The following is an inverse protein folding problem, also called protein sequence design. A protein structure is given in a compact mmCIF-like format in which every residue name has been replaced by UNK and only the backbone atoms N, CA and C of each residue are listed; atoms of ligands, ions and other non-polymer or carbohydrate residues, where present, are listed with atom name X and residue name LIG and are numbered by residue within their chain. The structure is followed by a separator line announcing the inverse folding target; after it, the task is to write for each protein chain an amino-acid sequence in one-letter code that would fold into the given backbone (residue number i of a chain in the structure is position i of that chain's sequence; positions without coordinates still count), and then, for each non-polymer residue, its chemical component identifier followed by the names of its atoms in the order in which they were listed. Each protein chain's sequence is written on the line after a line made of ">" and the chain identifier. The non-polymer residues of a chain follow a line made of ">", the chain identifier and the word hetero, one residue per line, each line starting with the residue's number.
data_IF_194321299106
#
_entry.id   IF_194321299106
#
_cell.length_a   1.000
_cell.length_b   1.000
_cell.length_c   1.000
_cell.angle_alpha   90.00
_cell.angle_beta   90.00
_cell.angle_gamma   90.00
#
_symmetry.space_group_name_H-M   'P 1'
#
loop_
_entity.id
_entity.type
_entity.pdbx_description
1 polymer ?
#
# COMPACT_ATOMS: atom_id res chain seq x y z
N UNK A 1 -13.58 -30.29 48.26
CA UNK A 1 -15.07 -30.31 47.08
C UNK A 1 -14.81 -30.62 45.91
N UNK A 2 -15.28 -31.24 45.43
CA UNK A 2 -14.47 -31.71 43.80
C UNK A 2 -16.01 -31.38 43.01
N UNK A 3 -15.86 -30.16 42.20
CA UNK A 3 -17.27 -29.85 41.39
C UNK A 3 -16.56 -30.89 40.30
N UNK A 4 -18.00 -31.36 39.89
CA UNK A 4 -18.27 -32.56 38.99
C UNK A 4 -17.65 -32.70 37.99
N UNK A 5 -17.75 -34.35 37.38
CA UNK A 5 -17.20 -34.15 35.99
C UNK A 5 -16.96 -33.15 34.74
N UNK A 6 -15.85 -32.89 34.11
CA UNK A 6 -15.88 -32.08 33.19
C UNK A 6 -15.54 -32.76 31.88
N UNK A 7 -15.65 -32.56 30.76
CA UNK A 7 -15.54 -33.15 29.27
C UNK A 7 -14.27 -32.60 29.04
N UNK A 8 -13.42 -33.52 28.20
CA UNK A 8 -11.69 -33.07 27.40
C UNK A 8 -12.68 -32.43 26.53
N UNK A 9 -12.72 -30.93 26.81
CA UNK A 9 -12.56 -29.92 25.25
C UNK A 9 -12.10 -28.98 25.65
N UNK A 10 -11.51 -28.01 24.90
CA UNK A 10 -11.57 -26.47 24.99
C UNK A 10 -12.34 -25.95 26.20
N UNK A 11 -11.99 -25.51 26.92
CA UNK A 11 -12.73 -24.41 28.04
C UNK A 11 -12.66 -22.95 27.11
N UNK A 12 -14.32 -22.71 26.75
CA UNK A 12 -14.43 -20.79 25.63
C UNK A 12 -14.38 -20.12 26.64
N UNK A 13 -15.13 -20.03 28.20
CA UNK A 13 -14.80 -19.13 29.13
C UNK A 13 -13.12 -18.73 29.38
N UNK A 14 -12.58 -17.76 29.22
CA UNK A 14 -11.11 -17.14 29.37
C UNK A 14 -10.58 -17.34 30.88
N UNK A 15 -11.75 -16.65 31.81
CA UNK A 15 -11.90 -17.07 33.30
C UNK A 15 -11.16 -17.91 33.37
N UNK A 16 -12.09 -18.94 33.16
CA UNK A 16 -12.49 -20.24 33.58
C UNK A 16 -11.01 -20.91 32.64
N UNK A 17 -10.85 -20.52 31.88
CA UNK A 17 -9.51 -21.44 31.10
C UNK A 17 -8.50 -20.92 32.00
N UNK A 18 -8.21 -19.42 32.27
CA UNK A 18 -6.34 -19.43 32.83
C UNK A 18 -6.73 -19.89 34.22
N UNK A 19 -7.84 -19.93 34.78
CA UNK A 19 -7.98 -20.31 36.42
C UNK A 19 -7.55 -22.24 36.27
N UNK A 20 -8.18 -22.32 35.74
CA UNK A 20 -7.86 -23.99 34.80
C UNK A 20 -6.69 -24.48 34.79
N UNK A 21 -6.20 -23.65 34.08
CA UNK A 21 -4.63 -23.46 33.19
C UNK A 21 -3.90 -23.32 34.41
N UNK A 22 -3.53 -22.83 34.82
CA UNK A 22 -2.97 -22.46 36.56
C UNK A 22 -2.97 -23.85 37.52
N UNK A 23 -4.28 -24.32 37.91
CA UNK A 23 -4.54 -25.52 38.19
C UNK A 23 -3.72 -26.68 37.99
N UNK A 24 -4.38 -27.29 36.47
CA UNK A 24 -4.01 -28.13 35.85
C UNK A 24 -2.38 -28.24 35.59
N UNK A 25 -1.84 -26.96 35.23
CA UNK A 25 -0.33 -26.90 35.09
C UNK A 25 0.27 -26.96 36.32
N UNK A 26 0.09 -26.66 37.54
CA UNK A 26 0.67 -27.01 38.79
C UNK A 26 0.38 -28.63 38.95
N UNK A 27 -0.54 -28.79 39.02
CA UNK A 27 -1.06 -30.52 39.14
C UNK A 27 0.10 -31.19 38.35
N UNK A 28 0.00 -31.16 37.76
CA UNK A 28 1.10 -31.61 36.06
C UNK A 28 2.84 -31.49 36.58
N UNK A 29 2.81 -30.67 36.83
CA UNK A 29 4.13 -30.50 37.51
C UNK A 29 4.70 -31.38 38.94
N UNK A 30 3.37 -31.73 39.57
CA UNK A 30 3.75 -32.13 40.86
C UNK A 30 4.01 -33.42 40.54
N UNK A 31 2.97 -34.26 39.60
CA UNK A 31 2.99 -35.53 39.05
C UNK A 31 4.37 -35.63 38.40
N UNK A 32 4.80 -34.90 37.37
CA UNK A 32 6.02 -35.46 36.74
C UNK A 32 7.02 -35.40 37.93
N UNK A 33 7.29 -34.72 38.61
CA UNK A 33 8.05 -34.39 39.85
C UNK A 33 8.01 -35.71 40.54
N UNK A 34 6.85 -35.97 41.18
CA UNK A 34 6.37 -37.20 42.06
C UNK A 34 7.24 -38.91 41.09
N UNK A 35 6.98 -38.61 39.83
CA UNK A 35 7.45 -39.85 39.18
C UNK A 35 8.79 -39.77 38.44
N UNK A 36 9.21 -38.31 38.85
CA UNK A 36 11.09 -38.32 38.62
C UNK A 36 11.09 -38.94 39.87
N UNK A 37 10.93 -38.64 41.16
CA UNK A 37 11.66 -39.42 42.28
C UNK A 37 11.12 -40.39 42.54
N UNK A 38 9.76 -41.03 42.40
CA UNK A 38 9.85 -42.49 42.77
C UNK A 38 10.49 -43.11 42.21
N UNK A 39 10.86 -42.72 40.27
CA UNK A 39 11.07 -43.84 39.50
C UNK A 39 12.97 -43.67 39.09
N UNK A 40 13.60 -42.52 39.55
CA UNK A 40 14.72 -42.18 38.98
C UNK A 40 14.59 -41.52 37.69
N UNK A 41 13.38 -40.82 37.02
CA UNK A 41 12.94 -40.87 36.37
C UNK A 41 13.68 -38.98 35.89
N UNK A 42 14.04 -39.06 34.92
CA UNK A 42 14.38 -37.69 34.18
C UNK A 42 13.55 -37.22 32.94
N UNK A 43 12.88 -35.80 33.44
CA UNK A 43 11.28 -35.63 33.39
C UNK A 43 11.88 -33.94 32.93
N UNK A 44 11.31 -33.42 31.75
CA UNK A 44 11.39 -32.49 30.83
C UNK A 44 9.38 -31.95 30.82
N UNK A 45 9.27 -30.60 31.13
CA UNK A 45 8.22 -30.12 30.54
C UNK A 45 8.15 -29.19 30.06
N UNK A 46 7.54 -29.05 29.03
CA UNK A 46 7.90 -27.79 28.20
C UNK A 46 6.14 -27.37 27.95
N UNK A 47 5.30 -26.47 28.34
CA UNK A 47 4.15 -25.32 28.05
C UNK A 47 4.17 -24.31 27.74
N UNK A 48 3.46 -24.45 26.56
CA UNK A 48 3.28 -22.79 26.13
C UNK A 48 1.79 -22.29 26.10
N UNK A 49 1.34 -21.20 27.16
CA UNK A 49 0.23 -20.02 26.88
C UNK A 49 -0.34 -19.87 25.78
N UNK A 50 -1.73 -20.02 25.33
CA UNK A 50 -1.95 -19.37 24.32
C UNK A 50 -1.42 -17.89 24.12
N UNK A 51 -1.07 -17.26 25.22
CA UNK A 51 -0.41 -15.84 25.03
C UNK A 51 1.48 -15.95 24.57
N UNK A 52 1.62 -17.35 24.26
CA UNK A 52 2.99 -17.60 24.01
C UNK A 52 3.73 -17.18 25.15
N UNK A 53 3.67 -17.18 26.17
CA UNK A 53 4.16 -17.40 27.80
C UNK A 53 4.34 -18.69 27.77
N UNK A 54 5.95 -18.83 27.82
CA UNK A 54 6.70 -20.25 28.36
C UNK A 54 6.53 -20.58 30.06
N UNK A 55 6.43 -22.10 30.18
CA UNK A 55 6.12 -22.63 31.28
C UNK A 55 6.72 -23.56 31.17
N UNK A 56 8.20 -23.67 32.20
CA UNK A 56 8.49 -25.18 31.91
C UNK A 56 9.59 -25.84 33.11
N UNK A 57 9.71 -27.11 33.78
CA UNK A 57 9.76 -27.80 34.40
C UNK A 57 10.84 -29.02 34.25
N UNK A 58 11.91 -29.33 34.62
CA UNK A 58 13.04 -30.29 34.48
C UNK A 58 13.32 -30.66 35.76
N UNK A 59 13.29 -32.30 36.04
CA UNK A 59 13.70 -32.49 37.28
C UNK A 59 15.25 -33.11 37.29
N UNK A 60 15.83 -32.93 36.29
CA UNK A 60 17.50 -32.97 36.05
C UNK A 60 18.30 -31.72 36.52
N UNK A 61 19.01 -31.60 37.68
CA UNK A 61 19.85 -30.46 38.22
C UNK A 61 20.68 -29.86 37.19
N UNK A 62 20.76 -30.75 36.44
CA UNK A 62 21.79 -29.75 34.75
C UNK A 62 21.14 -28.99 34.08
N UNK A 63 19.76 -29.35 34.39
CA UNK A 63 18.33 -28.12 33.39
C UNK A 63 18.22 -28.79 32.22
N UNK A 64 17.19 -27.54 32.46
CA UNK A 64 16.07 -27.95 31.00
C UNK A 64 17.27 -28.12 29.73
N UNK A 65 18.34 -27.24 29.11
CA UNK A 65 18.86 -27.72 28.36
C UNK A 65 19.59 -28.67 27.81
N UNK A 66 20.35 -29.55 29.06
CA UNK A 66 20.86 -30.61 29.11
C UNK A 66 19.82 -31.91 28.71
N UNK A 67 18.48 -32.11 29.47
CA UNK A 67 17.61 -32.48 28.96
C UNK A 67 16.95 -32.73 27.73
N UNK A 68 16.70 -31.28 26.98
CA UNK A 68 16.43 -31.17 25.77
C UNK A 68 17.78 -32.02 24.72
N UNK A 69 18.80 -31.57 24.83
CA UNK A 69 20.18 -32.44 24.28
C UNK A 69 19.93 -33.05 24.38
N UNK A 70 19.76 -34.32 25.62
CA UNK A 70 19.25 -35.77 25.65
C UNK A 70 18.49 -36.33 24.93
N UNK A 71 17.30 -35.49 24.96
CA UNK A 71 16.18 -36.04 23.95
C UNK A 71 16.39 -35.99 22.08
N UNK A 72 17.53 -34.50 22.13
CA UNK A 72 17.77 -34.24 20.75
C UNK A 72 18.48 -35.52 20.17
N UNK A 73 19.47 -35.72 21.21
CA UNK A 73 20.72 -37.14 20.98
C UNK A 73 20.00 -38.57 20.82
N UNK A 74 18.29 -38.60 21.49
CA UNK A 74 18.49 -39.46 21.11
C UNK A 74 16.96 -39.78 20.09
N UNK A 75 16.64 -38.72 20.11
CA UNK A 75 15.74 -38.32 19.07
C UNK A 75 15.92 -38.78 17.20
N UNK A 76 17.58 -38.19 17.66
CA UNK A 76 18.07 -38.12 16.42
C UNK A 76 19.51 -39.33 16.23
N UNK A 77 19.35 -40.12 17.39
CA UNK A 77 20.34 -41.14 17.34
C UNK A 77 19.59 -41.90 16.43
N UNK A 78 18.51 -42.04 16.13
CA UNK A 78 18.16 -43.12 14.88
C UNK A 78 18.21 -42.39 13.60
N UNK A 79 19.10 -40.78 13.13
CA UNK A 79 19.28 -40.49 12.25
C UNK A 79 20.58 -40.16 12.28
N UNK A 80 21.89 -41.18 12.32
CA UNK A 80 23.07 -41.30 12.17
C UNK A 80 24.00 -39.44 12.29
N UNK A 81 24.81 -39.23 13.63
CA UNK A 81 25.40 -38.27 13.91
C UNK A 81 26.23 -37.51 12.90
N UNK A 82 26.66 -38.10 12.02
CA UNK A 82 26.76 -37.36 10.90
C UNK A 82 26.28 -36.83 9.62
N UNK A 83 24.85 -37.07 9.54
CA UNK A 83 24.09 -35.90 9.10
C UNK A 83 23.83 -34.63 9.68
N UNK A 84 23.33 -34.52 11.14
CA UNK A 84 23.36 -33.19 11.50
C UNK A 84 24.12 -32.14 11.66
N UNK A 85 25.45 -32.51 11.95
CA UNK A 85 26.45 -31.92 11.76
C UNK A 85 26.58 -31.25 10.00
N UNK A 86 26.48 -32.53 9.25
CA UNK A 86 26.75 -31.94 8.06
C UNK A 86 25.59 -31.00 7.56
N UNK A 87 24.36 -31.02 7.86
CA UNK A 87 23.02 -30.10 7.31
C UNK A 87 23.15 -29.03 8.20
N UNK A 88 24.04 -29.00 9.23
CA UNK A 88 24.00 -27.86 10.23
C UNK A 88 25.32 -26.97 9.46
N UNK A 89 25.95 -27.58 8.83
CA UNK A 89 27.06 -26.88 8.36
C UNK A 89 27.05 -26.45 6.36
N UNK A 90 25.82 -27.15 5.90
CA UNK A 90 25.05 -27.39 5.12
C UNK A 90 24.52 -26.27 4.47
N UNK A 91 23.33 -25.67 6.11
CA UNK A 91 22.76 -24.56 6.01
C UNK A 91 23.70 -22.90 5.99
N UNK A 92 24.77 -23.28 7.15
CA UNK A 92 26.16 -22.71 7.27
C UNK A 92 26.31 -22.28 6.27
N UNK A 93 27.12 -23.19 5.13
CA UNK A 93 27.33 -22.75 3.82
C UNK A 93 26.54 -22.54 2.65
N UNK A 94 24.92 -22.44 3.41
CA UNK A 94 24.56 -21.65 2.22
C UNK A 94 24.01 -20.40 2.92
N UNK A 95 24.82 -20.14 3.73
CA UNK A 95 24.42 -18.42 4.39
C UNK A 95 25.31 -17.75 4.15
N UNK A 96 26.47 -18.23 3.91
CA UNK A 96 27.69 -17.54 3.39
C UNK A 96 27.34 -17.71 1.92
N UNK A 97 26.83 -18.11 1.20
CA UNK A 97 26.87 -17.92 -0.15
C UNK A 97 25.40 -16.90 -0.32
N UNK A 98 24.86 -17.21 0.53
CA UNK A 98 23.74 -15.89 0.10
C UNK A 98 24.51 -14.35 0.51
N UNK A 99 24.96 -14.45 1.49
CA UNK A 99 25.78 -13.51 2.16
C UNK A 99 26.69 -12.36 1.38
N UNK A 100 27.57 -13.39 0.84
CA UNK A 100 28.26 -12.98 -0.50
C UNK A 100 27.53 -12.60 -2.15
N UNK A 101 26.73 -13.07 -2.33
CA UNK A 101 25.78 -12.54 -3.21
C UNK A 101 25.08 -11.69 -2.35
N UNK A 102 24.95 -10.88 -1.51
CA UNK A 102 24.59 -9.68 -1.12
C UNK A 102 24.97 -8.64 -1.07
N UNK A 103 26.34 -9.05 -0.41
CA UNK A 103 27.44 -8.15 -0.46
C UNK A 103 27.64 -7.78 -2.02
N UNK A 104 27.38 -8.48 -2.98
CA UNK A 104 28.09 -8.35 -4.62
C UNK A 104 27.04 -7.44 -5.16
N UNK A 105 25.53 -8.01 -4.45
CA UNK A 105 24.77 -6.96 -5.08
C UNK A 105 24.26 -5.53 -4.59
N UNK A 106 24.68 -5.26 -2.85
CA UNK A 106 24.77 -3.76 -2.65
C UNK A 106 26.22 -2.81 -2.98
N UNK A 107 26.87 -3.82 -3.29
CA UNK A 107 28.08 -3.38 -4.20
C UNK A 107 27.80 -2.78 -5.53
N UNK A 108 27.44 -3.63 -6.38
CA UNK A 108 26.86 -3.39 -7.74
C UNK A 108 25.53 -2.31 -7.12
N UNK A 109 24.83 -2.30 -6.17
CA UNK A 109 23.88 -0.57 -6.70
C UNK A 109 24.68 0.41 -6.30
N UNK A 110 25.31 0.05 -5.28
CA UNK A 110 26.51 1.44 -5.42
C UNK A 110 26.98 2.02 -6.58
N UNK A 111 27.43 0.81 -7.32
CA UNK A 111 28.27 1.48 -8.38
C UNK A 111 27.28 1.96 -9.53
N UNK A 112 26.09 1.48 -9.33
CA UNK A 112 24.83 2.12 -9.99
C UNK A 112 24.25 3.67 -9.64
N UNK A 113 24.49 3.95 -8.25
CA UNK A 113 24.14 4.87 -7.65
C UNK A 113 25.74 6.16 -7.86
N UNK A 114 26.53 6.04 -8.35
CA UNK A 114 27.38 6.54 -8.76
C UNK A 114 28.73 6.53 -7.32
N UNK A 115 28.95 5.54 -6.50
CA UNK A 115 29.37 5.72 -5.13
C UNK A 115 30.34 4.93 -5.33
N UNK A 116 31.62 4.98 -4.56
CA UNK A 116 32.52 4.07 -4.75
C UNK A 116 33.13 3.49 -6.37
N UNK A 117 33.30 4.49 -7.32
CA UNK A 117 33.60 4.44 -8.78
C UNK A 117 35.23 4.10 -8.39
N UNK A 118 35.64 4.24 -7.76
CA UNK A 118 36.91 4.47 -7.49
C UNK A 118 37.96 2.83 -7.72
N UNK A 119 37.71 1.90 -7.13
CA UNK A 119 38.12 0.59 -7.49
C UNK A 119 37.68 -0.15 -8.82
N UNK A 120 36.82 0.95 -9.60
CA UNK A 120 36.41 0.19 -11.04
C UNK A 120 37.76 0.62 -12.20
N UNK A 121 37.73 -0.62 -12.89
CA UNK A 121 38.60 -0.09 -13.68
C UNK A 121 37.79 0.92 -15.40
N UNK A 122 38.80 1.38 -15.79
CA UNK A 122 37.97 2.56 -17.15
C UNK A 122 36.98 1.53 -17.93
N UNK A 123 37.09 -0.03 -18.23
CA UNK A 123 36.30 -0.51 -19.03
C UNK A 123 35.04 -0.75 -18.64
N UNK A 124 34.84 -1.29 -16.99
CA UNK A 124 34.09 -0.88 -16.15
C UNK A 124 33.20 -0.04 -16.01
N UNK A 125 34.10 1.22 -15.96
CA UNK A 125 33.49 2.24 -15.59
C UNK A 125 32.49 2.76 -17.32
N UNK A 126 33.01 2.53 -18.46
CA UNK A 126 32.36 2.59 -19.51
C UNK A 126 31.49 1.99 -20.22
N UNK A 127 31.03 0.55 -19.15
CA UNK A 127 30.31 -0.34 -19.39
C UNK A 127 29.17 -0.21 -18.53
N UNK A 128 29.62 0.72 -17.35
CA UNK A 128 28.78 1.17 -16.39
C UNK A 128 28.04 2.24 -17.30
N UNK A 129 28.53 3.02 -17.44
CA UNK A 129 28.09 4.50 -17.90
C UNK A 129 27.04 4.18 -19.35
N UNK A 130 27.35 3.41 -20.43
CA UNK A 130 26.48 2.67 -21.33
C UNK A 130 25.37 2.11 -20.73
N UNK A 131 25.02 1.28 -19.72
CA UNK A 131 24.32 0.24 -18.91
C UNK A 131 23.39 1.49 -18.32
N UNK A 132 23.54 2.59 -18.28
CA UNK A 132 22.76 3.77 -17.08
C UNK A 132 22.21 4.59 -17.70
N UNK A 133 22.99 4.96 -19.29
CA UNK A 133 22.15 5.60 -19.92
C UNK A 133 21.60 5.50 -20.75
N UNK A 134 21.77 3.40 -21.56
CA UNK A 134 20.73 3.06 -22.05
C UNK A 134 19.31 3.52 -21.13
N UNK A 135 19.72 2.49 -19.61
CA UNK A 135 18.14 2.37 -18.87
C UNK A 135 17.80 3.82 -18.84
N UNK A 136 18.55 4.95 -18.61
CA UNK A 136 17.87 6.12 -18.52
C UNK A 136 17.19 6.59 -19.71
N UNK A 137 17.59 6.38 -20.97
CA UNK A 137 16.42 6.39 -22.00
C UNK A 137 15.52 5.44 -21.75
N UNK A 138 15.43 4.04 -21.83
CA UNK A 138 14.15 3.32 -21.51
C UNK A 138 13.26 3.85 -20.23
N UNK A 139 14.00 4.45 -19.68
CA UNK A 139 12.90 4.90 -18.64
C UNK A 139 11.99 6.03 -18.96
N UNK A 140 12.93 7.09 -19.29
CA UNK A 140 12.21 8.21 -20.40
C UNK A 140 11.29 8.41 -21.29
N UNK A 141 12.01 6.83 -21.96
CA UNK A 141 10.78 6.67 -23.47
C UNK A 141 9.40 6.48 -22.77
N UNK A 142 9.91 5.27 -21.91
CA UNK A 142 8.42 4.70 -21.12
C UNK A 142 7.32 5.46 -20.41
N UNK A 143 8.00 6.56 -19.83
CA UNK A 143 7.53 7.40 -18.89
C UNK A 143 6.70 8.71 -19.97
N UNK A 144 7.33 9.02 -20.94
CA UNK A 144 7.09 10.03 -21.90
C UNK A 144 5.70 9.01 -22.89
N UNK A 145 5.67 8.05 -23.30
CA UNK A 145 4.42 7.16 -23.56
C UNK A 145 3.40 7.28 -22.71
N UNK A 146 3.48 6.58 -21.56
CA UNK A 146 2.47 6.52 -20.52
C UNK A 146 2.16 8.04 -20.32
N UNK A 147 2.65 9.24 -20.35
CA UNK A 147 2.20 10.14 -20.50
C UNK A 147 1.03 10.87 -21.41
N UNK A 148 1.77 10.82 -22.49
CA UNK A 148 1.02 10.63 -23.95
C UNK A 148 -0.30 9.72 -23.90
N UNK A 149 -0.46 8.64 -23.36
CA UNK A 149 -1.78 7.81 -23.42
C UNK A 149 -2.81 8.44 -22.16
N UNK A 150 -2.31 8.81 -21.31
CA UNK A 150 -2.75 9.49 -20.20
C UNK A 150 -3.40 10.72 -20.94
N UNK A 151 -2.69 11.76 -21.52
CA UNK A 151 -3.35 12.66 -21.58
C UNK A 151 -4.22 12.52 -23.22
N UNK A 152 -4.28 11.42 -24.05
CA UNK A 152 -5.56 10.75 -25.07
C UNK A 152 -6.75 10.02 -24.28
N UNK A 153 -6.46 9.78 -23.52
CA UNK A 153 -7.39 9.02 -22.77
C UNK A 153 -8.65 10.30 -21.68
N UNK A 154 -7.75 11.28 -21.16
CA UNK A 154 -8.50 12.33 -20.78
C UNK A 154 -8.89 13.16 -21.97
N UNK A 155 -8.45 13.42 -22.88
CA UNK A 155 -8.85 14.28 -24.15
C UNK A 155 -10.52 13.06 -24.46
N UNK A 156 -10.43 11.97 -24.97
CA UNK A 156 -11.41 11.34 -25.27
C UNK A 156 -12.69 11.45 -24.23
N UNK A 157 -12.46 11.63 -23.07
CA UNK A 157 -13.53 11.57 -21.86
C UNK A 157 -13.91 13.04 -21.77
N UNK A 158 -12.82 14.13 -22.15
CA UNK A 158 -13.65 15.09 -22.60
C UNK A 158 -14.57 15.66 -23.61
N UNK A 159 -14.09 15.02 -24.64
CA UNK A 159 -15.10 15.02 -25.71
C UNK A 159 -16.22 14.60 -25.87
N UNK A 160 -16.46 12.73 -24.67
CA UNK A 160 -17.77 12.24 -24.46
C UNK A 160 -18.72 13.43 -23.38
N UNK A 161 -17.71 13.68 -22.46
CA UNK A 161 -18.50 14.81 -21.52
C UNK A 161 -19.16 15.55 -21.92
N UNK A 162 -18.94 16.40 -23.16
CA UNK A 162 -18.90 17.83 -23.94
C UNK A 162 -20.18 17.38 -24.54
N UNK A 163 -20.58 15.94 -25.29
CA UNK A 163 -21.49 15.56 -26.36
C UNK A 163 -22.20 15.43 -25.26
N UNK A 164 -22.28 14.35 -24.11
CA UNK A 164 -23.42 14.28 -23.01
C UNK A 164 -23.42 15.71 -22.27
N UNK A 165 -22.94 16.82 -22.32
CA UNK A 165 -23.51 17.75 -21.72
C UNK A 165 -24.17 18.32 -22.54
N UNK A 166 -24.08 18.24 -24.27
CA UNK A 166 -25.07 18.58 -25.11
C UNK A 166 -26.13 18.63 -25.07
N UNK A 167 -26.29 16.93 -24.90
CA UNK A 167 -27.67 16.38 -25.28
C UNK A 167 -28.51 16.39 -23.68
N UNK A 168 -27.66 16.80 -22.37
CA UNK A 168 -28.69 17.40 -21.34
C UNK A 168 -29.12 18.74 -21.39
N UNK A 169 -28.60 19.42 -22.19
CA UNK A 169 -29.00 20.96 -22.12
C UNK A 169 -30.40 20.59 -23.21
N UNK A 170 -30.34 19.74 -24.46
CA UNK A 170 -31.25 19.80 -25.46
C UNK A 170 -32.47 19.62 -24.80
N UNK A 171 -32.41 18.47 -24.06
CA UNK A 171 -33.36 18.00 -23.22
C UNK A 171 -34.11 19.07 -21.92
N UNK A 172 -33.03 19.71 -21.12
CA UNK A 172 -33.59 20.81 -20.56
C UNK A 172 -34.45 21.91 -21.00
N UNK A 173 -33.82 21.94 -22.54
CA UNK A 173 -34.75 23.30 -23.13
C UNK A 173 -35.82 22.60 -23.87
N UNK A 174 -35.78 21.32 -24.55
CA UNK A 174 -37.56 20.51 -24.65
C UNK A 174 -38.34 20.74 -23.46
N UNK A 175 -38.20 20.39 -22.01
CA UNK A 175 -38.52 19.87 -21.22
C UNK A 175 -39.01 21.31 -20.48
N UNK A 176 -38.73 22.85 -20.75
CA UNK A 176 -39.00 23.71 -20.44
C UNK A 176 -40.04 24.37 -21.24
N UNK A 177 -39.74 24.09 -22.59
CA UNK A 177 -40.73 23.78 -23.93
C UNK A 177 -41.94 23.21 -23.59
N UNK A 178 -42.20 22.35 -23.01
CA UNK A 178 -43.36 21.40 -22.77
C UNK A 178 -44.13 22.09 -21.48
N UNK A 179 -42.85 22.49 -20.61
CA UNK A 179 -43.44 22.96 -19.00
C UNK A 179 -44.47 24.56 -20.01
N UNK A 180 -43.70 25.12 -20.45
CA UNK A 180 -44.22 26.48 -20.89
C UNK A 180 -45.90 26.16 -21.55
N UNK A 181 -45.60 25.63 -22.74
CA UNK A 181 -46.59 25.13 -23.37
C UNK A 181 -48.03 24.23 -22.48
N UNK A 182 -47.80 23.71 -21.50
CA UNK A 182 -48.81 23.24 -20.84
C UNK A 182 -48.82 24.25 -19.85
N UNK A 183 -48.16 25.21 -19.09
CA UNK A 183 -49.01 26.48 -18.59
C UNK A 183 -49.44 27.33 -19.50
N UNK A 184 -49.16 27.60 -20.64
CA UNK A 184 -50.56 28.55 -22.22
C UNK A 184 -51.79 27.77 -22.22
N UNK A 185 -51.40 26.29 -21.97
CA UNK A 185 -52.45 25.38 -22.68
C UNK A 185 -53.47 25.56 -21.76
N UNK A 186 -52.99 25.57 -19.85
CA UNK A 186 -54.23 26.28 -19.10
C UNK A 186 -55.15 27.28 -19.00
N UNK A 187 -54.31 28.69 -19.32
CA UNK A 187 -54.68 30.18 -19.39
C UNK A 187 -55.46 30.56 -20.15
N UNK A 188 -55.31 29.73 -21.74
CA UNK A 188 -56.48 29.56 -22.49
C UNK A 188 -57.71 29.21 -22.19
N UNK A 189 -57.61 28.36 -21.50
CA UNK A 189 -58.82 27.55 -20.71
C UNK A 189 -59.33 28.38 -19.81
N UNK A 190 -59.40 29.06 -19.10
CA UNK A 190 -59.83 30.33 -18.14
C UNK A 190 -60.55 31.52 -19.21
N UNK A 191 -59.70 32.11 -20.53
CA UNK A 191 -60.51 32.98 -21.00
C UNK A 191 -61.45 33.09 -21.64
N UNK A 192 -62.09 32.20 -21.74
CA UNK A 192 -63.70 32.45 -22.63
C UNK A 192 -64.57 32.48 -21.47
N UNK A 193 -64.30 33.19 -20.32
CA UNK A 193 -65.80 33.44 -19.55
C UNK A 193 -65.53 34.64 -19.01
N UNK A 194 -65.24 36.12 -19.78
CA UNK A 194 -65.53 37.79 -19.45
C UNK A 194 -64.83 38.55 -20.82
N UNK A 195 -65.71 39.27 -21.47
CA UNK A 195 -66.39 39.58 -22.56
C UNK A 195 -66.66 41.01 -21.63
N UNK A 196 -66.22 42.56 -22.87
CA UNK A 196 -66.91 43.38 -22.22
C UNK A 196 -66.64 44.16 -20.72
N UNK A 197 -65.19 45.44 -21.09
CA UNK A 197 -65.87 46.90 -21.15
C UNK A 197 -64.33 47.33 -21.77
N UNK A 198 -64.56 47.90 -22.58
CA UNK A 198 -63.85 49.45 -22.76
C UNK A 198 -62.25 50.02 -23.10
N UNK A 199 -61.72 50.84 -24.16
CA UNK A 199 -61.30 51.41 -24.98
C UNK A 199 -60.33 51.96 -24.26
N UNK A 200 -59.08 52.74 -24.65
CA UNK A 200 -58.32 54.12 -24.84
C UNK A 200 -57.30 53.83 -23.41
N UNK A 201 -55.73 53.71 -24.29
CA UNK A 201 -55.00 54.23 -23.58
C UNK A 201 -53.16 53.49 -24.06
N UNK A 202 -52.97 54.62 -25.09
CA UNK A 202 -51.20 54.01 -25.31
C UNK A 202 -50.73 54.75 -23.67
N UNK A 203 -50.05 53.22 -23.89
CA UNK A 203 -48.60 53.46 -23.92
C UNK A 203 -47.60 52.38 -23.73
N UNK A 204 -46.60 52.65 -24.56
CA UNK A 204 -44.98 51.79 -24.39
C UNK A 204 -44.66 51.28 -23.20
N UNK A 205 -44.74 49.64 -23.41
CA UNK A 205 -43.74 49.23 -22.63
C UNK A 205 -42.84 48.46 -23.29
N UNK A 206 -41.62 48.69 -23.45
CA UNK A 206 -40.47 48.06 -23.55
C UNK A 206 -39.99 47.30 -22.60
N UNK A 207 -40.34 46.05 -22.36
CA UNK A 207 -39.15 45.26 -20.97
C UNK A 207 -38.83 44.27 -21.60
N UNK A 208 -37.41 44.66 -22.40
CA UNK A 208 -36.56 43.56 -21.73
C UNK A 208 -35.96 43.42 -20.11
N UNK A 209 -35.52 42.01 -19.64
CA UNK A 209 -34.63 41.69 -18.89
C UNK A 209 -32.93 41.56 -19.72
N UNK A 210 -32.17 41.79 -18.94
CA UNK A 210 -31.02 41.58 -19.37
C UNK A 210 -30.83 39.99 -18.32
N UNK A 211 -30.20 39.23 -19.60
CA UNK A 211 -29.54 38.12 -18.80
C UNK A 211 -28.39 38.37 -18.98
N UNK A 212 -28.01 38.23 -17.38
CA UNK A 212 -26.31 38.91 -16.79
C UNK A 212 -25.82 37.16 -16.86
N UNK A 213 -24.79 37.83 -17.96
CA UNK A 213 -23.61 36.45 -18.47
C UNK A 213 -22.91 36.64 -16.42
N UNK A 214 -23.31 35.97 -15.66
CA UNK A 214 -22.71 34.93 -14.37
C UNK A 214 -21.18 34.32 -15.29
N UNK A 215 -19.92 34.84 -15.27
CA UNK A 215 -19.14 34.02 -15.46
C UNK A 215 -18.91 32.56 -14.71
N UNK A 216 -18.90 31.55 -15.83
CA UNK A 216 -17.60 30.40 -15.08
C UNK A 216 -16.99 29.89 -16.24
N UNK A 217 -15.76 29.54 -16.64
CA UNK A 217 -14.88 29.15 -17.08
C UNK A 217 -14.68 29.68 -18.02
N UNK A 218 -13.01 30.33 -18.41
CA UNK A 218 -12.37 30.83 -18.88
C UNK A 218 -11.43 30.02 -19.79
N UNK A 219 -11.68 29.44 -21.16
CA UNK A 219 -10.66 28.93 -21.42
C UNK A 219 -8.97 28.90 -21.73
N UNK A 220 -8.32 28.16 -20.83
CA UNK A 220 -7.05 28.49 -20.92
C UNK A 220 -6.46 28.35 -22.33
N UNK A 221 -6.13 28.90 -22.99
CA UNK A 221 -5.04 29.00 -24.10
C UNK A 221 -3.78 28.52 -24.00
N UNK A 222 -3.64 27.60 -23.95
CA UNK A 222 -2.28 26.82 -23.60
C UNK A 222 -1.51 27.16 -24.64
N UNK A 223 -0.50 27.65 -24.68
CA UNK A 223 0.67 28.11 -25.74
C UNK A 223 0.76 26.72 -25.81
N UNK A 224 1.62 26.09 -27.25
CA UNK A 224 1.70 25.01 -27.50
C UNK A 224 3.12 25.85 -28.24
N UNK A 225 4.56 26.18 -27.66
CA UNK A 225 5.50 26.24 -28.13
C UNK A 225 6.77 25.46 -27.74
N UNK A 226 6.64 24.50 -27.96
CA UNK A 226 7.63 23.40 -27.93
C UNK A 226 8.54 23.87 -29.19
N UNK A 227 9.86 24.58 -28.92
CA UNK A 227 10.61 25.24 -29.53
C UNK A 227 12.06 24.11 -28.65
N UNK A 228 12.25 22.79 -29.18
CA UNK A 228 13.08 22.59 -29.31
C UNK A 228 14.36 23.10 -29.66
N UNK A 229 15.66 23.99 -28.92
CA UNK A 229 16.69 24.35 -29.14
C UNK A 229 17.96 23.72 -28.31
N UNK A 230 18.82 22.59 -29.09
CA UNK A 230 19.92 22.41 -28.86
C UNK A 230 20.90 23.58 -28.68
N UNK A 231 21.78 23.59 -27.86
CA UNK A 231 22.93 24.07 -28.19
C UNK A 231 23.97 23.98 -26.98
N UNK A 232 24.87 23.41 -26.14
CA UNK A 232 26.40 23.11 -25.64
C UNK A 232 27.04 24.22 -24.84
N UNK A 233 27.46 23.81 -23.80
CA UNK A 233 28.60 24.27 -22.99
C UNK A 233 29.22 25.88 -22.45
N UNK A 234 29.75 26.16 -21.74
CA UNK A 234 30.14 25.59 -20.35
C UNK A 234 30.60 26.87 -19.38
N UNK A 235 31.26 27.09 -18.57
CA UNK A 235 30.87 27.13 -16.42
C UNK A 235 32.02 28.58 -16.36
N UNK A 236 30.60 28.87 -14.99
CA UNK A 236 31.71 29.57 -14.27
C UNK A 236 30.74 29.69 -12.78
N UNK A 237 31.80 29.97 -11.92
CA UNK A 237 32.15 29.76 -10.68
C UNK A 237 30.59 30.88 -10.00
N UNK A 238 30.02 30.52 -8.65
CA UNK A 238 29.42 31.21 -8.07
C UNK A 238 29.18 30.27 -6.39
N UNK A 239 29.43 30.02 -5.41
CA UNK A 239 29.57 30.05 -4.47
C UNK A 239 28.36 31.15 -3.95
N UNK A 240 27.34 30.54 -3.02
CA UNK A 240 26.59 31.18 -1.63
C UNK A 240 25.87 29.88 -1.18
N UNK A 241 26.01 30.40 0.23
CA UNK A 241 26.02 29.55 1.54
C UNK A 241 24.39 29.46 1.62
N UNK A 242 23.78 28.01 2.49
CA UNK A 242 22.87 28.11 3.61
C UNK A 242 21.00 28.86 3.32
N UNK A 243 20.09 28.30 3.44
CA UNK A 243 18.75 28.36 4.67
C UNK A 243 17.85 27.28 4.14
N UNK A 244 18.13 26.02 5.54
CA UNK A 244 16.79 25.18 5.45
C UNK A 244 15.69 26.29 5.20
N UNK A 245 14.81 25.64 4.56
CA UNK A 245 13.15 25.44 5.04
C UNK A 245 12.54 23.86 4.88
N UNK A 246 12.00 23.13 5.22
CA UNK A 246 11.46 22.00 5.68
C UNK A 246 9.64 22.33 5.05
N UNK A 247 9.84 21.40 3.58
CA UNK A 247 8.14 21.39 3.43
C UNK A 247 8.14 19.59 3.12
N UNK A 248 7.46 19.41 4.24
CA UNK A 248 6.72 17.88 4.38
C UNK A 248 5.19 17.86 3.33
N UNK A 249 5.85 17.29 2.35
CA UNK A 249 4.74 16.26 1.69
C UNK A 249 4.87 14.79 1.21
N UNK A 250 5.36 13.89 1.72
CA UNK A 250 5.75 12.45 1.08
C UNK A 250 4.61 11.76 0.21
N UNK A 251 5.38 11.75 -1.12
CA UNK A 251 4.39 10.71 -2.08
C UNK A 251 5.08 10.03 -1.90
N UNK A 252 5.03 8.55 -1.63
CA UNK A 252 6.02 7.40 -2.01
C UNK A 252 5.35 6.57 -2.98
N UNK A 253 6.18 6.12 -3.83
CA UNK A 253 5.64 5.16 -5.01
C UNK A 253 5.23 4.63 -4.96
N UNK A 254 4.30 3.88 -5.83
CA UNK A 254 3.80 2.20 -5.28
C UNK A 254 4.71 0.86 -5.80
N UNK A 255 6.04 1.24 -6.01
CA UNK A 255 7.10 0.04 -6.18
C UNK A 255 7.23 -0.55 -4.99
N UNK A 256 6.98 0.28 -3.82
CA UNK A 256 7.24 -0.05 -1.91
C UNK A 256 6.35 -0.29 -0.99
N UNK A 257 5.24 -1.66 -1.60
CA UNK A 257 4.40 -2.25 -1.38
C UNK A 257 4.12 -3.38 -1.71
#
# INVERSE_FOLDING_TARGET
>A
MGRGKVELKRIENKINRQVTFAKRRNGLLKKAYELSVLCDAEIALLIFSNRGKLYEFCSSPSGMARTVDKYRKHSYATMDPNQSAKDLQDKYQDYLKLKSRVEILQHSQRHLLGEELSEMDVNELEHLERQVDASLRQIRSTKARSMLDQLSDLKTKEEMLLETNRDLRRKLEDSDAALTQSFWGSSAAEQQQQHQQQQQGMSSYQSNPPIQEAGFFKPLQGNVALQMSHYNHNPANATNSATTSQNVNGFFPGWMV
#
